data_IF_125942507672
#
_entry.id   IF_125942507672
#
_cell.length_a   1.000
_cell.length_b   1.000
_cell.length_c   1.000
_cell.angle_alpha   90.00
_cell.angle_beta   90.00
_cell.angle_gamma   90.00
#
_symmetry.space_group_name_H-M   'P 1'
#
loop_
_entity.id
_entity.type
_entity.pdbx_description
1 polymer ?
#
# COMPACT_ATOMS: atom_id res chain seq x y z
N UNK A 1 -9.60 -29.89 -14.91
CA UNK A 1 -10.18 -28.39 -15.86
C UNK A 1 -8.93 -28.85 -16.81
N UNK A 2 -9.48 -29.39 -17.68
CA UNK A 2 -8.23 -29.03 -19.08
C UNK A 2 -8.79 -29.06 -20.64
N UNK A 3 -8.07 -28.14 -21.69
CA UNK A 3 -8.58 -28.13 -22.61
C UNK A 3 -8.59 -28.87 -23.52
N UNK A 4 -9.45 -29.40 -24.61
CA UNK A 4 -9.62 -30.42 -25.02
C UNK A 4 -8.02 -30.42 -26.45
N UNK A 5 -6.90 -30.52 -25.59
CA UNK A 5 -5.84 -30.29 -26.04
C UNK A 5 -4.91 -31.35 -26.84
N UNK A 6 -5.13 -32.24 -26.47
CA UNK A 6 -4.24 -33.50 -26.93
C UNK A 6 -4.67 -34.98 -25.49
N UNK A 7 -4.44 -36.29 -25.64
CA UNK A 7 -4.68 -37.28 -25.02
C UNK A 7 -4.06 -37.20 -23.67
N UNK A 8 -2.60 -36.25 -23.96
CA UNK A 8 -2.15 -36.48 -22.30
C UNK A 8 -2.90 -35.51 -21.64
N UNK A 9 -3.56 -34.80 -22.03
CA UNK A 9 -4.05 -33.46 -21.22
C UNK A 9 -5.65 -33.63 -21.18
N UNK A 10 -6.44 -34.27 -21.94
CA UNK A 10 -8.03 -34.72 -22.16
C UNK A 10 -7.90 -36.32 -22.41
N UNK A 11 -8.09 -36.85 -22.26
CA UNK A 11 -7.91 -38.28 -23.04
C UNK A 11 -9.27 -39.32 -23.06
N UNK A 12 -10.58 -38.54 -22.71
CA UNK A 12 -12.05 -38.71 -22.53
C UNK A 12 -11.94 -39.09 -24.53
N UNK A 13 -12.20 -38.36 -25.05
CA UNK A 13 -12.81 -38.52 -26.30
C UNK A 13 -13.12 -36.99 -26.95
N UNK A 14 -13.22 -37.46 -28.70
CA UNK A 14 -13.86 -35.62 -29.32
C UNK A 14 -12.21 -35.68 -29.86
N UNK A 15 -12.78 -34.57 -30.94
CA UNK A 15 -11.32 -33.25 -31.33
C UNK A 15 -10.39 -32.62 -30.21
N UNK A 16 -9.17 -32.76 -30.69
CA UNK A 16 -8.56 -31.60 -29.83
C UNK A 16 -8.25 -30.34 -30.26
N UNK A 17 -8.97 -29.56 -29.92
CA UNK A 17 -9.31 -28.21 -30.44
C UNK A 17 -9.74 -26.73 -29.68
N UNK A 18 -8.72 -27.30 -28.77
CA UNK A 18 -8.34 -26.56 -27.64
C UNK A 18 -9.32 -25.53 -26.85
N UNK A 19 -10.73 -26.47 -26.72
CA UNK A 19 -12.02 -26.17 -26.44
C UNK A 19 -11.34 -25.99 -24.71
N UNK A 20 -11.88 -24.37 -23.82
CA UNK A 20 -11.59 -24.55 -23.14
C UNK A 20 -12.96 -24.63 -22.03
N UNK A 21 -12.86 -25.31 -21.29
CA UNK A 21 -14.07 -25.17 -20.26
C UNK A 21 -14.65 -24.18 -19.71
N UNK A 22 -15.92 -23.51 -19.42
CA UNK A 22 -16.31 -22.64 -19.22
C UNK A 22 -17.43 -22.11 -18.84
N UNK A 23 -18.23 -21.59 -17.70
CA UNK A 23 -19.43 -21.92 -16.54
C UNK A 23 -19.55 -23.11 -15.74
N UNK A 24 -18.20 -23.42 -14.67
CA UNK A 24 -18.38 -24.32 -13.76
C UNK A 24 -18.43 -24.44 -12.53
N UNK A 25 -18.98 -25.13 -11.93
CA UNK A 25 -19.60 -24.41 -10.38
C UNK A 25 -18.77 -25.58 -9.58
N UNK A 26 -18.13 -26.00 -8.99
CA UNK A 26 -17.08 -27.09 -8.05
C UNK A 26 -17.72 -26.53 -6.51
N UNK A 27 -18.12 -26.99 -5.45
CA UNK A 27 -18.85 -26.56 -4.49
C UNK A 27 -19.00 -27.69 -3.45
N UNK A 28 -18.94 -27.23 -2.39
CA UNK A 28 -19.08 -27.90 -0.76
C UNK A 28 -18.67 -29.18 -1.17
N UNK A 29 -17.32 -29.72 -1.84
CA UNK A 29 -16.53 -30.56 -1.88
C UNK A 29 -15.41 -30.81 -0.32
N UNK A 30 -14.50 -32.08 -0.07
CA UNK A 30 -13.86 -32.68 0.39
C UNK A 30 -13.06 -33.31 -0.21
N UNK A 31 -11.39 -33.03 -0.37
CA UNK A 31 -10.64 -33.56 -0.71
C UNK A 31 -9.74 -34.00 0.24
N UNK A 32 -8.76 -35.05 0.47
CA UNK A 32 -7.82 -35.23 1.52
C UNK A 32 -7.34 -36.65 1.38
N UNK A 33 -6.77 -37.72 2.33
CA UNK A 33 -6.48 -38.95 2.38
C UNK A 33 -7.50 -39.72 2.05
N UNK A 34 -7.15 -41.08 1.46
CA UNK A 34 -8.75 -41.67 1.26
C UNK A 34 -8.51 -42.84 2.47
N UNK A 35 -7.87 -42.77 2.85
CA UNK A 35 -6.81 -44.58 4.22
C UNK A 35 -7.02 -45.47 3.11
N UNK A 36 -6.75 -45.59 1.82
CA UNK A 36 -6.36 -47.03 0.92
C UNK A 36 -4.95 -46.95 1.19
N UNK A 37 -4.53 -48.19 1.49
CA UNK A 37 -3.10 -48.20 1.86
C UNK A 37 -2.37 -48.40 0.58
N UNK A 38 -0.95 -47.80 0.73
CA UNK A 38 0.14 -47.05 -0.20
C UNK A 38 -0.69 -46.06 -0.96
N UNK A 39 -1.71 -45.36 -0.63
CA UNK A 39 -2.05 -43.96 -1.27
C UNK A 39 -1.98 -42.67 -0.12
N UNK A 40 -1.45 -41.47 -1.18
CA UNK A 40 -1.87 -40.46 -0.42
C UNK A 40 -2.37 -39.19 -0.97
N UNK A 41 -1.90 -38.38 -0.01
CA UNK A 41 -3.58 -36.61 -0.65
C UNK A 41 -2.78 -36.63 -1.68
N UNK A 42 -3.46 -36.35 -3.13
CA UNK A 42 -3.72 -35.66 -4.31
C UNK A 42 -2.99 -34.61 -4.29
N UNK A 43 -1.78 -34.55 -5.31
CA UNK A 43 -1.01 -32.70 -5.17
C UNK A 43 -2.13 -31.59 -4.88
N UNK A 44 -3.15 -32.28 -6.14
CA UNK A 44 -4.05 -30.58 -6.06
C UNK A 44 -5.66 -31.15 -5.87
N UNK A 45 -6.54 -30.72 -5.19
CA UNK A 45 -7.73 -30.85 -4.96
C UNK A 45 -8.47 -30.28 -6.60
N UNK A 46 -7.96 -29.12 -7.06
CA UNK A 46 -9.07 -28.56 -7.95
C UNK A 46 -7.88 -27.73 -8.82
N UNK A 47 -7.86 -27.80 -10.03
CA UNK A 47 -7.23 -27.24 -10.89
C UNK A 47 -7.10 -27.35 -12.62
N UNK A 48 -6.39 -26.95 -13.29
CA UNK A 48 -5.56 -26.86 -14.46
C UNK A 48 -4.85 -27.25 -14.70
N UNK A 49 -3.96 -27.91 -15.79
CA UNK A 49 -2.84 -28.01 -16.38
C UNK A 49 -2.46 -27.89 -17.67
N UNK A 50 -2.91 -27.85 -18.73
CA UNK A 50 -3.34 -27.48 -19.98
C UNK A 50 -3.67 -25.72 -19.77
N UNK A 51 -2.90 -25.34 -21.03
CA UNK A 51 -3.27 -23.72 -21.23
C UNK A 51 -2.43 -23.75 -23.16
N UNK A 52 -3.60 -22.68 -23.62
CA UNK A 52 -3.08 -22.50 -25.04
C UNK A 52 -3.25 -20.70 -25.28
N UNK A 53 -2.43 -20.19 -26.55
CA UNK A 53 -2.65 -19.02 -26.48
C UNK A 53 -3.94 -18.25 -26.89
N UNK A 54 -4.73 -17.59 -26.13
CA UNK A 54 -6.10 -16.75 -25.83
C UNK A 54 -7.45 -17.99 -25.68
N UNK A 55 -6.81 -19.39 -25.17
CA UNK A 55 -7.29 -19.66 -24.37
C UNK A 55 -7.81 -20.06 -22.69
N UNK A 56 -8.19 -19.23 -22.39
CA UNK A 56 -8.37 -19.13 -20.65
C UNK A 56 -9.58 -19.79 -20.19
N UNK A 57 -9.68 -20.37 -19.47
CA UNK A 57 -10.69 -21.18 -18.67
C UNK A 57 -11.97 -20.30 -18.28
N UNK A 58 -12.66 -19.59 -18.48
CA UNK A 58 -13.51 -18.43 -17.85
C UNK A 58 -14.61 -18.98 -17.16
N UNK A 59 -14.96 -18.13 -15.92
CA UNK A 59 -16.68 -18.27 -15.23
C UNK A 59 -16.22 -19.47 -14.32
N UNK A 60 -15.15 -19.77 -13.90
CA UNK A 60 -14.45 -21.30 -13.02
C UNK A 60 -15.31 -20.46 -11.52
N UNK A 61 -16.22 -21.36 -10.75
CA UNK A 61 -16.69 -20.56 -9.69
C UNK A 61 -16.32 -21.80 -8.96
N UNK A 62 -15.75 -21.95 -7.26
CA UNK A 62 -14.87 -22.78 -6.77
C UNK A 62 -14.95 -22.17 -5.42
N UNK A 63 -15.95 -23.25 -4.46
CA UNK A 63 -16.78 -22.49 -3.27
C UNK A 63 -16.68 -23.52 -2.01
N UNK A 64 -16.60 -23.04 -0.92
CA UNK A 64 -16.97 -24.19 -0.09
C UNK A 64 -16.18 -25.68 0.52
N UNK A 65 -14.64 -25.59 0.06
CA UNK A 65 -14.14 -26.67 -0.72
C UNK A 65 -13.17 -27.05 0.83
N UNK A 66 -13.17 -28.04 1.52
CA UNK A 66 -12.30 -28.44 2.10
C UNK A 66 -11.00 -29.40 1.53
N UNK A 67 -10.20 -28.82 1.90
CA UNK A 67 -8.77 -29.90 1.80
C UNK A 67 -7.66 -30.44 2.94
N UNK A 68 -7.16 -31.12 2.69
CA UNK A 68 -5.90 -31.89 4.02
C UNK A 68 -5.22 -32.96 3.32
N UNK A 69 -3.71 -32.08 3.67
CA UNK A 69 -2.97 -32.81 3.39
C UNK A 69 -2.38 -32.69 1.87
N UNK A 70 -2.56 -32.61 0.83
CA UNK A 70 -2.92 -31.63 -0.32
C UNK A 70 -0.91 -31.39 -0.52
N UNK A 71 -0.12 -31.82 -1.43
CA UNK A 71 0.96 -31.96 -1.47
C UNK A 71 1.42 -30.72 -2.13
N UNK A 72 0.63 -30.05 -3.05
CA UNK A 72 1.00 -28.45 -3.34
C UNK A 72 -0.31 -27.72 -3.06
N UNK A 73 -0.79 -27.60 -4.25
CA UNK A 73 -2.10 -26.41 -4.14
C UNK A 73 -3.05 -27.21 -4.00
N UNK A 74 -4.21 -27.03 -2.85
CA UNK A 74 -5.75 -27.03 -2.96
C UNK A 74 -6.66 -26.81 -4.12
N UNK A 75 -6.31 -25.39 -4.80
CA UNK A 75 -6.55 -24.90 -5.98
C UNK A 75 -5.19 -24.75 -7.13
N UNK A 76 -5.35 -24.74 -7.96
CA UNK A 76 -4.46 -24.64 -9.08
C UNK A 76 -4.78 -24.22 -10.54
N UNK A 77 -5.67 -22.53 -10.26
CA UNK A 77 -5.70 -22.17 -11.26
C UNK A 77 -5.04 -21.69 -12.16
N UNK A 78 -4.78 -22.43 -13.06
CA UNK A 78 -3.64 -21.98 -14.16
C UNK A 78 -4.61 -21.85 -15.39
N UNK A 79 -4.26 -20.45 -15.86
CA UNK A 79 -4.95 -20.06 -17.35
C UNK A 79 -6.44 -19.24 -17.26
N UNK A 80 -6.92 -19.41 -15.61
CA UNK A 80 -8.25 -18.87 -15.40
C UNK A 80 -8.69 -17.48 -15.63
N UNK A 81 -9.61 -16.64 -15.94
CA UNK A 81 -9.97 -15.56 -15.46
C UNK A 81 -11.30 -15.94 -15.56
N UNK A 82 -11.75 -14.26 -15.00
CA UNK A 82 -13.62 -14.26 -14.76
C UNK A 82 -13.86 -15.22 -13.65
N UNK A 83 -13.17 -15.65 -12.59
CA UNK A 83 -13.42 -16.50 -11.96
C UNK A 83 -13.91 -16.58 -10.11
N UNK A 84 -13.94 -17.31 -10.02
CA UNK A 84 -14.10 -16.91 -8.16
C UNK A 84 -13.81 -18.27 -7.55
N UNK A 85 -12.92 -17.91 -6.40
CA UNK A 85 -12.46 -19.06 -5.49
C UNK A 85 -12.94 -18.51 -4.35
N UNK A 86 -13.44 -19.21 -3.43
CA UNK A 86 -14.08 -18.47 -2.21
C UNK A 86 -14.24 -19.82 -0.63
N UNK A 87 -14.41 -19.45 0.25
CA UNK A 87 -14.24 -20.49 1.16
C UNK A 87 -13.62 -21.66 1.42
N UNK A 88 -12.46 -21.62 1.01
CA UNK A 88 -11.31 -22.23 0.90
C UNK A 88 -10.82 -23.00 2.29
N UNK A 89 -11.00 -24.40 2.96
CA UNK A 89 -10.39 -24.71 4.31
C UNK A 89 -9.35 -25.52 3.88
N UNK A 90 -7.72 -25.18 4.09
CA UNK A 90 -6.58 -25.70 3.67
C UNK A 90 -6.23 -26.22 5.26
N UNK A 91 -6.13 -27.42 5.30
CA UNK A 91 -5.13 -28.02 6.62
C UNK A 91 -4.04 -28.79 6.05
N UNK A 92 -3.06 -28.32 7.03
CA UNK A 92 -1.50 -28.85 6.23
C UNK A 92 -1.46 -29.34 4.84
N UNK A 93 -2.23 -28.55 3.91
CA UNK A 93 -1.40 -28.38 2.61
C UNK A 93 -0.26 -28.13 2.18
N UNK A 94 0.61 -28.41 1.12
CA UNK A 94 1.67 -27.32 0.87
C UNK A 94 1.50 -26.15 0.43
N UNK A 95 0.62 -25.46 0.07
CA UNK A 95 0.12 -24.26 0.07
C UNK A 95 -1.60 -24.20 -0.43
N UNK A 96 -2.16 -23.19 -0.49
CA UNK A 96 -3.86 -22.92 -0.85
C UNK A 96 -3.99 -22.95 -2.25
N UNK A 97 -4.56 -21.77 -2.55
CA UNK A 97 -4.79 -21.02 -3.90
C UNK A 97 -3.54 -20.84 -4.99
N UNK A 98 -3.71 -20.76 -6.01
CA UNK A 98 -2.81 -20.58 -6.88
C UNK A 98 -3.48 -19.73 -8.31
N UNK A 99 -3.18 -18.86 -8.82
CA UNK A 99 -3.59 -18.31 -9.84
C UNK A 99 -2.38 -18.04 -10.64
N UNK A 100 -2.25 -18.40 -11.88
CA UNK A 100 -0.84 -18.15 -12.58
C UNK A 100 -1.41 -17.98 -14.56
N UNK A 101 -0.65 -16.73 -15.31
CA UNK A 101 -1.04 -16.43 -16.51
C UNK A 101 -0.12 -17.85 -17.20
N UNK A 102 -0.36 -18.09 -18.60
CA UNK A 102 0.91 -19.13 -19.12
C UNK A 102 1.93 -18.85 -19.02
N UNK A 103 2.69 -19.85 -18.91
CA UNK A 103 3.68 -20.30 -18.40
C UNK A 103 4.81 -19.82 -19.83
N UNK A 104 5.82 -18.72 -19.26
CA UNK A 104 6.77 -18.41 -20.84
C UNK A 104 7.78 -19.29 -20.83
N UNK A 105 8.16 -20.10 -20.21
CA UNK A 105 9.09 -21.26 -20.08
C UNK A 105 8.46 -22.27 -20.64
N UNK A 106 6.87 -22.68 -20.94
CA UNK A 106 6.04 -23.77 -21.20
C UNK A 106 6.28 -23.76 -22.52
N UNK A 107 7.28 -24.43 -23.64
CA UNK A 107 6.57 -23.81 -25.20
C UNK A 107 5.23 -24.48 -25.41
N UNK A 108 5.07 -25.71 -24.88
CA UNK A 108 4.03 -26.85 -25.66
C UNK A 108 2.37 -25.98 -25.11
N UNK A 109 2.71 -24.29 -24.11
CA UNK A 109 1.02 -23.94 -23.37
C UNK A 109 1.20 -22.73 -24.42
N UNK A 110 2.15 -22.26 -24.82
CA UNK A 110 2.22 -20.87 -25.67
C UNK A 110 1.94 -21.33 -27.37
N UNK A 111 1.78 -22.50 -27.35
CA UNK A 111 1.56 -23.11 -29.41
C UNK A 111 -0.03 -24.09 -28.91
N UNK A 112 -1.09 -23.65 -29.56
CA UNK A 112 -2.09 -24.37 -29.71
C UNK A 112 -2.09 -25.57 -30.70
N UNK A 113 -3.33 -27.01 -29.90
CA UNK A 113 -3.56 -28.23 -30.49
C UNK A 113 -2.77 -28.21 -32.34
N UNK A 114 -2.24 -29.29 -32.14
CA UNK A 114 -1.98 -29.42 -33.76
C UNK A 114 -0.69 -28.59 -34.20
N UNK A 115 -0.02 -27.46 -33.49
CA UNK A 115 0.88 -27.02 -33.62
C UNK A 115 0.59 -25.40 -34.74
N UNK A 116 -0.76 -25.17 -34.81
CA UNK A 116 -0.68 -24.58 -35.68
C UNK A 116 -0.42 -22.92 -34.95
N UNK A 117 -0.53 -21.63 -35.79
CA UNK A 117 -0.23 -20.48 -35.68
C UNK A 117 -1.58 -20.18 -35.00
N UNK A 118 -1.91 -18.59 -34.11
CA UNK A 118 -0.44 -17.89 -33.36
C UNK A 118 0.07 -18.79 -32.12
N UNK A 119 2.02 -18.84 -32.44
CA UNK A 119 2.76 -18.92 -30.88
C UNK A 119 2.71 -17.96 -30.60
N UNK A 120 2.90 -17.90 -29.31
CA UNK A 120 3.64 -16.30 -28.49
C UNK A 120 5.03 -16.75 -28.10
N UNK A 121 5.48 -15.92 -27.56
CA UNK A 121 6.85 -15.71 -27.08
C UNK A 121 6.78 -15.45 -25.59
N UNK A 122 5.96 -14.94 -25.09
CA UNK A 122 5.88 -14.17 -23.60
C UNK A 122 4.31 -15.19 -23.13
N UNK A 123 4.31 -14.46 -21.80
CA UNK A 123 3.14 -14.80 -21.19
C UNK A 123 2.02 -14.29 -21.62
N UNK A 124 0.41 -14.84 -21.15
CA UNK A 124 -0.40 -13.45 -21.86
C UNK A 124 -1.50 -12.95 -20.92
N UNK A 125 -1.98 -11.15 -20.72
CA UNK A 125 -2.68 -11.03 -19.17
C UNK A 125 -3.63 -12.39 -19.47
N UNK A 126 -4.24 -12.04 -17.88
CA UNK A 126 -5.36 -13.04 -17.25
C UNK A 126 -6.32 -11.59 -16.35
N UNK A 127 -7.74 -11.58 -16.30
CA UNK A 127 -8.29 -10.58 -15.97
C UNK A 127 -9.34 -11.22 -14.68
N UNK A 128 -10.06 -9.90 -13.73
CA UNK A 128 -10.75 -10.13 -13.15
C UNK A 128 -10.98 -12.02 -12.23
N UNK A 129 -10.46 -11.69 -11.19
CA UNK A 129 -10.12 -13.11 -10.59
C UNK A 129 -9.99 -12.64 -9.32
N UNK A 130 -11.28 -13.17 -8.06
CA UNK A 130 -11.63 -12.75 -7.14
C UNK A 130 -10.95 -14.40 -6.00
N UNK A 131 -10.08 -14.46 -4.95
CA UNK A 131 -9.96 -15.19 -4.15
C UNK A 131 -10.57 -14.17 -2.66
N UNK A 132 -11.18 -15.48 -2.19
CA UNK A 132 -12.02 -14.79 -0.61
C UNK A 132 -11.97 -15.76 -0.02
N UNK A 133 -12.39 -15.35 1.38
CA UNK A 133 -12.60 -16.47 2.57
C UNK A 133 -12.13 -17.63 2.54
N UNK A 134 -10.36 -17.65 2.42
CA UNK A 134 -9.36 -18.66 2.31
C UNK A 134 -9.04 -18.51 3.68
N UNK A 135 -9.11 -19.99 4.43
CA UNK A 135 -8.67 -20.29 5.98
C UNK A 135 -7.40 -21.48 5.33
N UNK A 136 -5.79 -21.15 5.73
CA UNK A 136 -5.09 -21.90 5.90
C UNK A 136 -4.40 -21.97 7.29
N UNK A 137 -4.34 -23.52 7.89
CA UNK A 137 -3.37 -23.61 8.71
C UNK A 137 -2.53 -24.98 9.01
N UNK A 138 -1.70 -24.85 9.40
CA UNK A 138 -0.24 -25.75 9.30
C UNK A 138 0.10 -25.55 7.51
N UNK A 139 0.87 -26.75 7.21
CA UNK A 139 1.76 -26.72 5.54
C UNK A 139 2.49 -25.37 5.51
N UNK A 140 2.27 -25.25 4.31
CA UNK A 140 2.80 -24.30 3.42
C UNK A 140 4.11 -24.15 2.89
N UNK A 141 4.79 -25.72 3.12
CA UNK A 141 5.75 -26.00 2.76
C UNK A 141 6.13 -25.93 1.12
N UNK A 142 5.53 -25.77 0.30
CA UNK A 142 5.36 -25.50 -0.85
C UNK A 142 5.50 -24.09 -2.04
N UNK A 143 3.93 -23.75 -1.23
CA UNK A 143 4.31 -21.91 -2.17
C UNK A 143 3.21 -21.48 -0.73
N UNK A 144 2.96 -20.62 -1.10
CA UNK A 144 1.99 -19.53 -0.35
C UNK A 144 0.72 -20.05 -0.39
N UNK A 145 0.06 -19.39 0.85
CA UNK A 145 -1.88 -19.80 1.13
C UNK A 145 -2.55 -19.28 0.22
N UNK A 146 -2.46 -17.91 -0.59
CA UNK A 146 -2.71 -17.47 -1.77
C UNK A 146 -1.68 -16.53 -2.72
N UNK A 147 -1.36 -17.42 -3.76
CA UNK A 147 -0.15 -16.72 -4.79
C UNK A 147 -1.12 -16.47 -6.00
N UNK A 148 -0.64 -15.23 -6.65
CA UNK A 148 -1.30 -15.30 -8.06
C UNK A 148 0.02 -14.65 -8.72
N UNK A 149 0.14 -15.06 -9.80
CA UNK A 149 1.37 -14.89 -10.69
C UNK A 149 0.76 -14.49 -12.06
N UNK A 150 1.42 -13.36 -12.51
CA UNK A 150 1.52 -13.19 -13.75
C UNK A 150 2.95 -13.29 -14.53
N UNK A 151 3.51 -12.29 -15.37
CA UNK A 151 4.81 -12.15 -16.02
C UNK A 151 5.17 -10.91 -16.45
N UNK A 152 6.24 -10.08 -16.56
CA UNK A 152 6.34 -8.80 -17.05
C UNK A 152 5.72 -8.81 -18.47
N UNK A 153 5.07 -9.73 -19.40
CA UNK A 153 4.72 -9.81 -20.88
C UNK A 153 3.07 -10.56 -20.42
N UNK A 154 2.71 -10.53 -19.76
CA UNK A 154 1.01 -11.29 -18.57
C UNK A 154 0.60 -11.19 -17.89
N UNK A 155 0.35 -9.68 -17.89
CA UNK A 155 0.04 -9.35 -15.99
C UNK A 155 -1.59 -10.17 -15.48
N UNK A 156 -2.22 -10.25 -14.39
CA UNK A 156 -2.83 -10.55 -13.99
C UNK A 156 -3.78 -9.54 -13.59
N UNK A 157 -4.92 -8.87 -14.54
CA UNK A 157 -5.03 -7.56 -13.84
C UNK A 157 -6.83 -7.55 -12.96
N UNK A 158 -7.28 -6.88 -12.26
CA UNK A 158 -8.79 -6.93 -11.90
C UNK A 158 -8.59 -7.63 -11.02
N UNK A 159 -7.72 -7.53 -9.93
CA UNK A 159 -7.55 -8.66 -8.54
C UNK A 159 -8.05 -8.45 -7.60
N UNK A 160 -9.05 -9.23 -6.88
CA UNK A 160 -9.28 -8.99 -5.40
C UNK A 160 -8.98 -9.85 -4.77
N UNK A 161 -8.19 -9.87 -3.69
CA UNK A 161 -7.89 -11.08 -2.55
C UNK A 161 -8.24 -10.90 -1.31
N UNK A 162 -9.16 -11.28 -0.51
CA UNK A 162 -10.07 -10.79 0.82
C UNK A 162 -9.88 -11.92 1.75
N UNK A 163 -9.86 -11.46 2.74
CA UNK A 163 -10.56 -12.37 4.02
C UNK A 163 -9.68 -13.67 3.80
N UNK A 164 -8.65 -13.68 4.06
CA UNK A 164 -7.36 -14.38 4.34
C UNK A 164 -7.04 -14.83 5.43
N UNK A 165 -6.66 -15.95 5.79
CA UNK A 165 -6.68 -16.29 7.40
C UNK A 165 -5.69 -17.24 7.43
N UNK A 166 -4.52 -17.40 7.99
CA UNK A 166 -3.42 -17.92 7.98
C UNK A 166 -3.03 -18.55 9.24
N UNK A 167 -2.72 -19.06 9.93
CA UNK A 167 -1.96 -19.87 11.32
C UNK A 167 -1.13 -20.64 10.91
N UNK A 168 0.23 -20.65 11.20
CA UNK A 168 1.67 -21.46 11.55
C UNK A 168 1.68 -22.11 10.40
N UNK A 169 2.45 -21.30 9.18
CA UNK A 169 2.26 -21.83 7.82
C UNK A 169 3.81 -21.68 7.28
N UNK A 170 4.53 -22.32 6.72
CA UNK A 170 5.69 -22.05 6.16
C UNK A 170 6.23 -20.92 5.20
N UNK A 171 5.04 -20.26 4.56
CA UNK A 171 5.13 -19.82 3.49
C UNK A 171 4.52 -18.04 3.54
N UNK A 172 4.08 -17.42 2.69
CA UNK A 172 3.12 -16.09 2.92
C UNK A 172 1.82 -16.51 3.47
N UNK A 173 0.88 -15.86 3.29
CA UNK A 173 -0.53 -15.45 3.25
C UNK A 173 -1.07 -15.23 1.78
N UNK A 174 -0.44 -13.98 1.46
CA UNK A 174 -0.19 -13.62 -0.07
C UNK A 174 0.80 -13.36 -0.65
N UNK A 175 1.01 -14.10 -2.16
CA UNK A 175 2.09 -13.36 -2.79
C UNK A 175 1.36 -13.11 -3.88
N UNK A 176 1.69 -11.83 -4.40
CA UNK A 176 1.01 -11.56 -5.36
C UNK A 176 2.74 -10.93 -6.66
N UNK A 177 2.63 -11.73 -7.77
CA UNK A 177 3.68 -11.47 -8.57
C UNK A 177 3.23 -10.94 -10.11
N UNK A 178 3.40 -9.49 -10.56
CA UNK A 178 3.38 -9.35 -11.72
C UNK A 178 1.77 -9.35 -12.05
N UNK A 179 1.51 -8.46 -10.89
CA UNK A 179 -0.55 -8.24 -10.75
C UNK A 179 -0.38 -6.76 -11.08
N UNK A 180 -1.73 -6.47 -11.55
CA UNK A 180 -1.80 -4.44 -11.76
C UNK A 180 -3.63 -4.62 -11.34
N UNK A 181 -4.09 -3.43 -10.87
CA UNK A 181 -5.19 -2.94 -10.35
C UNK A 181 -5.89 -3.73 -9.55
N UNK A 182 -5.23 -4.23 -8.17
CA UNK A 182 -5.54 -5.17 -7.40
C UNK A 182 -5.95 -4.53 -6.08
N UNK A 183 -6.57 -5.30 -5.21
CA UNK A 183 -7.02 -5.24 -3.56
C UNK A 183 -6.32 -6.17 -2.80
N UNK A 184 -5.89 -6.39 -1.96
CA UNK A 184 -5.42 -7.31 -1.01
C UNK A 184 -6.10 -6.47 0.39
N UNK A 185 -7.09 -7.19 0.75
CA UNK A 185 -7.89 -6.69 2.46
C UNK A 185 -7.96 -7.37 3.19
N UNK A 186 -8.27 -7.18 4.39
CA UNK A 186 -8.59 -8.10 5.07
C UNK A 186 -7.82 -9.55 5.50
N UNK A 187 -6.34 -9.09 5.67
CA UNK A 187 -5.56 -10.48 5.78
C UNK A 187 -5.27 -10.64 7.71
N UNK A 188 -5.79 -11.56 8.31
CA UNK A 188 -5.41 -11.94 9.46
C UNK A 188 -4.11 -13.16 9.45
N UNK A 189 -3.08 -12.83 9.56
CA UNK A 189 -1.74 -13.65 9.50
C UNK A 189 -0.99 -14.18 10.36
N UNK A 190 -0.83 -15.02 10.97
CA UNK A 190 -0.23 -15.38 12.18
C UNK A 190 0.60 -16.81 11.89
N UNK A 191 1.62 -16.16 12.62
CA UNK A 191 3.02 -17.12 13.00
C UNK A 191 2.81 -17.64 10.78
N UNK A 192 3.69 -16.34 10.39
CA UNK A 192 3.82 -16.78 8.80
C UNK A 192 5.64 -17.58 8.98
N UNK A 193 5.90 -18.10 7.98
CA UNK A 193 7.46 -18.73 7.67
C UNK A 193 8.46 -17.80 6.85
N UNK A 194 7.89 -16.79 6.18
CA UNK A 194 7.81 -15.82 5.31
C UNK A 194 6.99 -14.87 5.53
N UNK A 195 7.54 -13.39 4.48
CA UNK A 195 6.44 -12.15 4.13
C UNK A 195 5.61 -12.78 4.24
N UNK A 196 4.57 -12.24 5.71
CA UNK A 196 2.93 -12.46 5.67
C UNK A 196 2.02 -11.89 3.87
N UNK A 197 2.61 -10.60 3.80
CA UNK A 197 1.98 -10.24 2.62
C UNK A 197 3.00 -9.66 1.63
N UNK A 198 3.37 -10.46 0.33
CA UNK A 198 4.40 -10.04 -0.37
C UNK A 198 3.86 -9.55 -1.76
N UNK A 199 4.72 -8.72 -2.36
CA UNK A 199 4.48 -8.31 -3.58
C UNK A 199 6.06 -8.14 -4.37
N UNK A 200 5.98 -8.50 -5.79
CA UNK A 200 6.34 -7.74 -7.01
C UNK A 200 6.65 -8.15 -7.92
N UNK A 201 7.06 -6.73 -8.78
CA UNK A 201 6.55 -6.23 -10.05
C UNK A 201 4.73 -6.17 -9.92
N UNK A 202 4.43 -5.54 -9.08
CA UNK A 202 3.07 -5.20 -8.87
C UNK A 202 2.84 -4.15 -8.98
N UNK A 203 1.63 -3.41 -9.76
CA UNK A 203 0.74 -1.77 -9.97
C UNK A 203 -0.05 -1.65 -9.59
N UNK A 204 -0.50 -0.09 -9.63
CA UNK A 204 -1.90 -0.11 -9.37
C UNK A 204 -2.69 -0.56 -8.08
N UNK A 205 -2.19 -0.81 -7.01
CA UNK A 205 -2.04 -1.56 -6.08
C UNK A 205 -2.78 -1.14 -4.88
N UNK A 206 -4.19 -1.84 -3.63
CA UNK A 206 -4.29 -1.22 -2.58
C UNK A 206 -4.48 -2.79 -1.63
N UNK A 207 -3.61 -2.62 -0.61
CA UNK A 207 -3.01 -3.39 0.76
C UNK A 207 -3.62 -2.68 1.60
N UNK A 208 -4.87 -3.35 2.11
CA UNK A 208 -5.48 -2.22 3.36
C UNK A 208 -6.03 -3.88 4.31
N UNK A 209 -5.85 -2.99 5.74
CA UNK A 209 -6.29 -3.85 6.69
C UNK A 209 -5.99 -5.40 7.05
N UNK A 210 -4.90 -5.29 6.94
CA UNK A 210 -4.16 -6.26 7.21
C UNK A 210 -3.31 -6.66 8.64
N UNK A 211 -3.72 -7.61 9.36
CA UNK A 211 -3.39 -7.66 10.91
C UNK A 211 -2.22 -9.21 10.58
N UNK A 212 -1.35 -8.53 10.97
CA UNK A 212 0.22 -9.90 10.91
C UNK A 212 0.55 -9.77 12.17
N UNK A 213 0.85 -11.16 12.64
CA UNK A 213 1.45 -11.91 14.27
C UNK A 213 2.48 -12.67 13.75
N UNK A 214 3.72 -12.49 14.42
CA UNK A 214 4.37 -13.21 14.17
C UNK A 214 4.94 -13.52 12.88
N UNK A 215 6.01 -13.53 11.75
CA UNK A 215 6.68 -13.52 10.72
C UNK A 215 8.15 -13.89 11.66
N UNK A 216 8.41 -15.47 10.79
CA UNK A 216 9.11 -16.14 11.92
C UNK A 216 10.96 -15.41 10.61
N UNK A 217 10.38 -15.40 9.30
CA UNK A 217 11.51 -14.88 8.41
C UNK A 217 11.07 -13.58 7.43
N UNK A 218 11.91 -12.45 6.82
CA UNK A 218 10.61 -11.64 6.26
C UNK A 218 10.05 -10.51 7.01
N UNK A 219 9.22 -10.01 6.54
CA UNK A 219 8.89 -8.78 6.86
C UNK A 219 7.41 -9.03 6.98
N UNK A 220 6.54 -7.87 7.36
CA UNK A 220 4.77 -8.30 7.65
C UNK A 220 4.68 -8.11 6.28
N UNK A 221 4.73 -6.89 5.30
CA UNK A 221 4.68 -6.50 4.05
C UNK A 221 5.41 -5.76 3.51
N UNK A 222 6.03 -6.21 1.81
CA UNK A 222 6.65 -5.73 1.16
C UNK A 222 6.22 -5.31 0.15
N UNK A 223 6.49 -4.06 -0.47
CA UNK A 223 5.93 -3.31 -1.88
C UNK A 223 7.49 -3.36 -2.51
N UNK A 224 7.53 -4.49 -3.38
CA UNK A 224 8.86 -4.61 -4.69
C UNK A 224 8.50 -4.38 -5.95
N UNK A 225 9.08 -3.01 -6.67
CA UNK A 225 9.29 -3.12 -7.78
C UNK A 225 10.72 -3.42 -8.83
N UNK A 226 11.53 -3.86 -8.08
CA UNK A 226 12.61 -3.58 -8.35
C UNK A 226 13.17 -4.65 -9.45
N UNK A 227 13.71 -3.96 -10.68
CA UNK A 227 14.00 -4.41 -11.70
C UNK A 227 13.06 -4.80 -12.77
N UNK A 228 11.74 -4.75 -12.37
CA UNK A 228 10.17 -4.61 -13.14
C UNK A 228 10.25 -3.83 -14.03
N UNK A 229 9.07 -4.11 -15.21
CA UNK A 229 8.70 -2.77 -15.80
C UNK A 229 7.24 -1.62 -14.58
N UNK A 230 7.28 -2.52 -13.28
CA UNK A 230 6.11 -1.81 -12.67
C UNK A 230 6.71 -0.41 -11.82
N UNK A 231 8.14 -0.47 -11.94
CA UNK A 231 8.77 -0.06 -10.79
C UNK A 231 8.62 1.78 -11.43
N UNK A 232 7.83 2.21 -12.73
CA UNK A 232 7.74 3.54 -12.78
C UNK A 232 6.66 4.10 -12.57
N UNK A 233 5.62 2.72 -12.23
CA UNK A 233 4.22 2.93 -12.33
C UNK A 233 4.03 2.00 -10.87
N UNK A 234 4.43 2.07 -10.15
CA UNK A 234 3.92 1.26 -8.55
C UNK A 234 2.30 1.70 -8.13
N UNK A 235 2.42 3.16 -7.56
CA UNK A 235 0.93 3.28 -7.29
C UNK A 235 0.33 2.14 -6.48
N UNK A 236 0.90 1.87 -5.07
CA UNK A 236 0.95 0.85 -4.37
C UNK A 236 0.06 1.59 -2.92
N UNK A 237 -0.87 1.38 -2.74
CA UNK A 237 -0.96 2.02 -1.11
C UNK A 237 -1.43 1.07 -0.26
N UNK A 238 -0.42 0.83 1.06
CA UNK A 238 -0.43 0.08 2.25
C UNK A 238 -1.13 0.87 3.39
N UNK A 239 -2.33 0.41 3.53
CA UNK A 239 -3.32 1.33 4.62
C UNK A 239 -3.78 0.66 5.77
N UNK A 240 -3.81 1.44 6.42
CA UNK A 240 -4.91 0.56 8.23
C UNK A 240 -4.19 -0.86 8.58
N UNK A 241 -2.76 -0.96 8.57
CA UNK A 241 -2.30 -2.17 8.35
C UNK A 241 -2.08 -2.96 9.84
N UNK A 242 -1.93 -2.99 11.00
CA UNK A 242 -0.92 -3.96 12.03
C UNK A 242 -0.10 -4.80 11.95
N UNK A 243 1.13 -4.67 12.44
CA UNK A 243 2.21 -5.57 12.13
C UNK A 243 2.66 -5.48 13.26
N UNK A 244 3.26 -7.12 13.98
CA UNK A 244 3.61 -7.28 15.49
C UNK A 244 4.47 -8.23 15.35
N UNK A 245 5.73 -8.75 16.03
CA UNK A 245 6.08 -10.09 16.43
C UNK A 245 7.02 -10.35 14.94
N UNK A 246 7.93 -9.26 14.15
CA UNK A 246 8.18 -9.63 13.07
C UNK A 246 9.98 -9.88 13.42
N UNK A 247 10.05 -10.96 12.35
CA UNK A 247 11.86 -10.60 12.16
C UNK A 247 12.48 -9.79 11.47
N UNK A 248 12.08 -9.50 10.69
CA UNK A 248 12.62 -8.10 9.63
C UNK A 248 11.59 -7.09 10.34
N UNK A 249 11.11 -6.89 9.39
CA UNK A 249 10.46 -5.44 9.06
C UNK A 249 9.17 -5.40 9.18
N UNK A 250 8.66 -4.51 9.31
CA UNK A 250 6.93 -4.34 9.56
C UNK A 250 6.79 -4.02 7.96
N UNK A 251 6.96 -2.89 7.61
CA UNK A 251 6.61 -2.61 6.12
C UNK A 251 7.92 -2.72 5.31
N UNK A 252 8.25 -3.08 4.17
CA UNK A 252 9.55 -2.81 3.67
C UNK A 252 9.37 -2.66 2.22
N UNK A 253 9.20 -1.40 1.46
CA UNK A 253 9.57 -0.87 0.27
C UNK A 253 11.14 -0.96 -0.59
N UNK A 254 10.95 -1.54 -1.32
CA UNK A 254 12.41 -2.19 -1.86
C UNK A 254 12.54 -1.18 -3.27
N UNK A 255 11.10 -1.15 -3.90
CA UNK A 255 11.53 0.50 -5.07
C UNK A 255 10.57 0.45 -5.57
N UNK A 256 10.03 1.96 -6.23
CA UNK A 256 9.04 2.02 -7.49
C UNK A 256 8.84 2.97 -7.41
N UNK A 257 7.29 3.79 -7.54
CA UNK A 257 6.93 4.84 -7.77
C UNK A 257 5.41 5.36 -6.73
N UNK A 258 5.13 6.04 -6.21
CA UNK A 258 4.02 6.59 -6.03
C UNK A 258 3.31 5.91 -4.87
N UNK A 259 4.42 4.88 -3.89
CA UNK A 259 4.01 4.57 -2.81
C UNK A 259 3.46 4.89 -1.40
N UNK A 260 2.72 4.52 -1.21
CA UNK A 260 1.94 5.02 0.04
C UNK A 260 1.64 4.58 1.27
N UNK A 261 2.13 4.67 2.67
CA UNK A 261 1.76 3.93 3.55
C UNK A 261 1.30 4.94 4.60
N UNK A 262 -0.18 4.47 5.20
CA UNK A 262 -1.03 5.16 5.61
C UNK A 262 -1.88 4.54 6.82
N UNK A 263 -1.79 5.12 8.06
CA UNK A 263 -3.16 4.97 8.87
C UNK A 263 -2.29 3.34 9.34
N UNK A 264 -0.49 3.02 10.17
CA UNK A 264 -0.61 1.74 10.32
C UNK A 264 0.43 1.74 11.89
N UNK A 265 0.10 0.72 12.10
CA UNK A 265 0.50 0.30 13.31
C UNK A 265 1.42 -0.62 13.42
N UNK A 266 2.83 -0.35 14.27
CA UNK A 266 3.89 -1.24 13.62
C UNK A 266 4.47 -1.21 14.75
N UNK A 267 4.87 -2.71 15.32
CA UNK A 267 5.55 -2.60 16.91
C UNK A 267 6.33 -4.14 17.02
N UNK A 268 7.04 -4.58 18.06
CA UNK A 268 7.39 -5.39 18.72
C UNK A 268 8.47 -6.05 17.57
N UNK A 269 8.82 -5.17 16.59
CA UNK A 269 10.04 -5.79 15.27
C UNK A 269 11.55 -5.83 15.52
N UNK A 270 11.87 -6.53 15.11
CA UNK A 270 13.51 -7.47 14.97
C UNK A 270 14.34 -6.33 14.19
N UNK A 271 13.63 -5.43 13.01
CA UNK A 271 13.74 -4.69 11.99
C UNK A 271 13.06 -2.89 12.21
N UNK A 272 13.22 -2.67 11.25
CA UNK A 272 12.38 -0.83 11.01
C UNK A 272 10.97 -1.51 11.43
N UNK A 273 10.26 -0.69 11.46
CA UNK A 273 9.40 -0.20 11.30
C UNK A 273 8.64 0.28 9.56
N UNK A 274 9.11 1.23 9.08
CA UNK A 274 9.14 1.22 7.71
C UNK A 274 10.56 1.47 6.89
N UNK A 275 10.67 0.18 6.21
CA UNK A 275 12.04 0.48 5.81
C UNK A 275 11.68 0.68 4.02
N UNK A 276 12.29 1.71 3.18
CA UNK A 276 12.75 1.99 2.26
C UNK A 276 13.81 1.92 2.06
N UNK A 277 13.99 1.39 1.02
CA UNK A 277 15.60 0.86 0.72
C UNK A 277 16.06 1.49 -0.68
N UNK A 278 16.01 1.58 -1.54
CA UNK A 278 16.59 2.34 -3.16
C UNK A 278 15.63 2.93 -3.98
N UNK A 279 15.80 3.60 -4.60
CA UNK A 279 15.04 3.89 -5.94
C UNK A 279 13.46 4.28 -5.93
N UNK A 280 13.27 4.85 -4.86
CA UNK A 280 11.63 5.54 -4.16
C UNK A 280 11.88 6.23 -4.61
N UNK A 281 10.72 6.83 -5.55
CA UNK A 281 10.23 8.19 -5.70
C UNK A 281 8.71 8.61 -5.74
N UNK A 282 8.74 9.31 -5.49
CA UNK A 282 7.10 9.88 -4.73
C UNK A 282 6.37 9.13 -3.66
N UNK A 283 7.46 8.92 -2.68
CA UNK A 283 6.71 8.35 -0.97
C UNK A 283 6.01 9.02 -0.33
N UNK A 284 5.10 8.50 0.21
CA UNK A 284 3.82 9.15 1.25
C UNK A 284 4.43 8.26 1.83
N UNK A 285 4.56 9.13 3.51
CA UNK A 285 4.34 7.87 4.72
C UNK A 285 3.29 9.04 5.57
N UNK A 286 2.05 8.40 6.11
CA UNK A 286 1.07 9.49 7.09
C UNK A 286 0.59 8.99 8.05
N UNK A 287 0.51 8.88 9.39
CA UNK A 287 -0.13 8.59 10.31
C UNK A 287 0.11 7.12 10.96
N UNK A 288 1.76 7.43 10.58
CA UNK A 288 2.76 5.71 11.30
C UNK A 288 2.90 5.82 12.29
N UNK A 289 2.39 4.79 13.69
CA UNK A 289 2.92 4.62 14.39
C UNK A 289 3.99 3.35 14.68
N UNK A 290 5.23 3.45 15.22
CA UNK A 290 6.32 2.66 15.27
C UNK A 290 6.57 2.71 17.13
N UNK A 291 7.19 1.68 17.37
CA UNK A 291 7.13 1.38 19.04
C UNK A 291 7.97 -0.26 18.88
N UNK A 292 9.21 -0.06 19.98
CA UNK A 292 9.12 -1.33 20.24
C UNK A 292 9.86 -1.72 18.71
N UNK A 293 10.86 -1.24 18.14
CA UNK A 293 11.91 -1.93 17.14
C UNK A 293 12.95 -2.09 18.04
N UNK A 294 13.96 -3.18 17.23
CA UNK A 294 15.27 -2.99 17.90
C UNK A 294 15.84 -2.14 16.12
N UNK A 295 15.67 -1.64 15.30
CA UNK A 295 15.92 -0.42 14.73
C UNK A 295 15.55 0.65 14.85
N UNK A 296 15.64 1.81 13.66
CA UNK A 296 14.71 3.14 13.66
C UNK A 296 13.20 2.48 13.35
N UNK A 297 12.46 3.25 13.30
CA UNK A 297 10.72 3.21 13.24
C UNK A 297 10.88 3.14 12.02
N UNK A 298 11.24 4.59 11.28
CA UNK A 298 11.05 5.02 9.86
C UNK A 298 12.44 4.88 9.53
N UNK A 299 12.72 4.32 8.33
CA UNK A 299 14.31 4.49 7.68
C UNK A 299 14.16 4.36 6.62
N UNK A 300 14.99 5.60 5.60
CA UNK A 300 14.37 5.94 4.16
C UNK A 300 16.10 6.26 3.48
N UNK A 301 16.50 5.35 2.61
CA UNK A 301 17.84 5.52 2.27
C UNK A 301 18.21 7.08 1.09
N UNK A 302 19.29 7.40 1.01
CA UNK A 302 19.65 8.38 0.28
C UNK A 302 19.33 8.03 -1.45
N UNK A 303 19.04 7.16 -1.90
CA UNK A 303 17.98 7.10 -3.07
C UNK A 303 16.99 7.05 -3.03
N UNK A 304 16.67 7.58 -2.30
CA UNK A 304 14.71 8.35 -2.11
C UNK A 304 14.60 10.02 -2.65
N UNK A 305 13.68 9.60 -3.27
CA UNK A 305 13.26 11.40 -3.27
C UNK A 305 12.37 11.42 -3.77
N UNK A 306 11.69 13.12 -3.24
CA UNK A 306 10.10 13.52 -3.04
C UNK A 306 9.65 12.48 -2.33
N UNK A 307 10.11 12.41 -1.24
CA UNK A 307 9.50 11.85 -0.09
C UNK A 307 8.74 12.77 1.07
N UNK A 308 7.61 12.19 1.67
CA UNK A 308 6.33 13.38 2.29
C UNK A 308 6.04 12.35 3.56
N UNK A 309 6.51 12.72 4.53
CA UNK A 309 6.41 12.51 5.79
C UNK A 309 4.99 13.25 6.77
N UNK A 310 4.60 12.55 7.52
CA UNK A 310 3.41 13.28 8.25
C UNK A 310 2.71 12.41 9.31
N UNK A 311 2.92 12.82 10.66
CA UNK A 311 2.16 12.02 11.91
C UNK A 311 2.59 10.58 11.87
N UNK A 312 3.92 10.93 11.32
CA UNK A 312 5.03 9.47 12.16
C UNK A 312 5.32 9.87 13.55
N UNK A 313 4.72 8.11 14.04
CA UNK A 313 5.56 8.34 15.76
C UNK A 313 6.39 7.09 16.16
N UNK A 314 7.21 7.74 16.71
CA UNK A 314 8.70 6.83 16.73
C UNK A 314 9.96 7.43 16.20
N UNK A 315 11.27 6.64 16.02
CA UNK A 315 12.47 7.38 15.76
C UNK A 315 12.16 7.50 13.85
N UNK A 316 12.97 8.30 13.72
CA UNK A 316 12.91 8.13 12.10
C UNK A 316 13.98 8.69 11.61
N UNK A 317 14.95 8.04 10.52
CA UNK A 317 15.79 8.42 10.32
C UNK A 317 15.81 8.36 8.51
N UNK A 318 15.41 9.69 8.01
CA UNK A 318 15.71 10.42 6.70
C UNK A 318 16.62 11.10 5.82
N UNK A 319 17.44 9.67 4.92
CA UNK A 319 18.57 10.20 3.99
C UNK A 319 18.02 10.59 2.64
N UNK A 320 16.64 11.10 2.33
CA UNK A 320 16.33 11.19 1.36
C UNK A 320 16.57 12.56 0.62
N UNK A 321 16.70 12.63 -0.68
CA UNK A 321 17.38 13.80 -1.09
C UNK A 321 16.09 14.67 -1.07
N UNK A 322 15.95 15.42 -0.29
CA UNK A 322 15.26 16.34 -0.35
C UNK A 322 15.36 17.05 0.93
N UNK A 323 16.26 18.76 0.63
CA UNK A 323 16.44 19.12 1.37
C UNK A 323 15.57 20.28 1.84
N UNK A 324 13.66 20.38 1.53
CA UNK A 324 13.12 21.12 1.93
C UNK A 324 11.94 20.25 2.74
N UNK A 325 11.36 19.28 3.71
CA UNK A 325 10.50 18.79 4.06
C UNK A 325 9.53 20.35 3.78
N UNK A 326 8.63 20.68 3.05
CA UNK A 326 8.09 21.96 2.41
C UNK A 326 6.74 22.24 3.91
N UNK A 327 6.42 21.05 4.65
CA UNK A 327 5.89 20.57 5.83
C UNK A 327 6.29 20.70 7.50
N UNK A 328 7.76 21.23 7.43
CA UNK A 328 8.39 21.21 8.70
C UNK A 328 8.01 22.42 8.98
N UNK A 329 7.96 23.11 10.18
CA UNK A 329 8.06 24.34 11.05
C UNK A 329 9.62 24.86 9.77
N UNK A 330 8.92 26.17 9.83
CA UNK A 330 9.90 27.22 9.32
C UNK A 330 9.20 28.94 10.04
N UNK A 331 10.53 29.15 10.37
CA UNK A 331 10.40 30.64 11.15
C UNK A 331 9.78 31.98 9.94
N UNK A 332 8.73 32.52 10.68
CA UNK A 332 8.17 33.75 10.25
C UNK A 332 9.36 34.68 9.99
N UNK A 333 9.44 35.48 9.08
CA UNK A 333 10.63 36.75 9.06
C UNK A 333 9.93 37.89 9.32
N UNK A 334 9.17 38.34 10.78
CA UNK A 334 8.60 39.30 11.00
C UNK A 334 9.07 40.67 10.58
N UNK A 335 7.81 42.12 10.16
CA UNK A 335 8.53 42.96 9.40
C UNK A 335 8.13 44.03 10.39
N UNK A 336 8.90 45.13 10.33
CA UNK A 336 8.34 46.88 10.71
C UNK A 336 8.67 46.55 12.63
N UNK A 337 7.53 47.06 13.00
CA UNK A 337 7.57 47.14 14.80
C UNK A 337 6.72 45.29 15.25
N UNK A 338 6.38 45.11 14.12
CA UNK A 338 6.01 43.27 14.54
C UNK A 338 7.50 42.53 15.42
N UNK A 339 7.49 42.29 16.94
CA UNK A 339 8.49 41.07 16.79
C UNK A 339 8.08 40.31 17.54
N UNK A 340 8.93 39.06 17.69
CA UNK A 340 8.57 38.16 18.65
C UNK A 340 9.12 38.65 19.79
N UNK A 341 7.81 39.16 21.20
CA UNK A 341 8.70 39.32 22.58
C UNK A 341 7.24 38.53 23.68
N UNK A 342 6.58 38.08 23.25
CA UNK A 342 6.57 37.14 24.29
C UNK A 342 7.05 36.68 25.22
N UNK A 343 7.14 36.33 26.28
CA UNK A 343 8.23 35.33 27.20
C UNK A 343 9.18 34.62 26.85
N UNK A 344 10.45 34.65 27.09
CA UNK A 344 11.26 33.89 26.40
C UNK A 344 10.89 32.25 26.56
N UNK A 345 9.96 31.93 26.94
CA UNK A 345 9.09 31.21 26.70
C UNK A 345 8.09 30.54 25.84
N UNK A 346 7.60 31.20 25.13
CA UNK A 346 6.52 31.19 24.07
C UNK A 346 7.41 31.20 23.20
N UNK A 347 6.52 30.20 21.97
CA UNK A 347 7.00 29.66 20.40
C UNK A 347 7.38 30.88 19.62
N UNK A 348 8.06 30.53 18.86
CA UNK A 348 8.90 31.42 17.32
C UNK A 348 7.43 31.40 16.93
N UNK A 349 7.47 32.61 15.98
CA UNK A 349 6.24 32.87 15.42
C UNK A 349 6.61 31.58 14.10
N UNK A 350 5.96 30.62 13.61
CA UNK A 350 6.62 29.78 12.76
C UNK A 350 5.17 29.57 11.99
N UNK A 351 5.76 29.09 10.25
CA UNK A 351 4.53 28.65 9.14
C UNK A 351 4.96 27.42 9.37
N UNK A 352 3.74 26.57 8.38
CA UNK A 352 4.57 25.10 7.78
C UNK A 352 2.56 25.11 6.85
N UNK A 353 2.84 24.34 5.75
CA UNK A 353 2.23 23.17 4.95
C UNK A 353 1.54 22.15 5.65
N UNK A 354 0.33 22.37 5.56
CA UNK A 354 -0.57 20.99 6.28
C UNK A 354 -0.15 20.18 4.39
N UNK A 355 -0.60 18.68 4.95
CA UNK A 355 -0.62 18.02 4.02
C UNK A 355 -1.99 18.05 3.04
N UNK A 356 -3.40 18.37 3.50
CA UNK A 356 -4.52 19.06 3.50
C UNK A 356 -4.18 20.51 2.49
N UNK A 357 -2.75 20.82 1.54
CA UNK A 357 -2.85 22.13 1.35
C UNK A 357 -3.67 23.49 2.23
N UNK A 358 -3.15 23.29 3.47
CA UNK A 358 -3.85 24.40 4.34
C UNK A 358 -2.41 25.03 4.68
N UNK A 359 -2.33 26.51 4.73
CA UNK A 359 -1.64 26.73 5.69
C UNK A 359 -1.81 27.10 7.07
N UNK A 360 -0.88 26.92 8.14
CA UNK A 360 -0.72 26.53 9.24
C UNK A 360 0.36 27.64 9.82
N UNK A 361 -0.22 28.48 10.83
CA UNK A 361 0.51 29.59 11.52
C UNK A 361 0.85 29.18 12.90
N UNK A 362 1.17 29.47 13.53
CA UNK A 362 2.26 29.52 15.41
C UNK A 362 2.68 30.40 15.86
N UNK A 363 2.84 30.25 17.03
CA UNK A 363 3.99 31.25 18.19
C UNK A 363 2.80 32.81 18.24
N UNK A 364 4.07 33.17 19.14
CA UNK A 364 3.21 34.75 19.49
C UNK A 364 4.24 35.82 18.94
N UNK A 365 3.43 36.95 19.05
CA UNK A 365 3.84 38.23 18.27
C UNK A 365 3.23 39.19 18.95
N UNK A 366 3.81 40.49 18.77
CA UNK A 366 3.77 42.48 18.90
C UNK A 366 4.01 42.70 18.41
N UNK A 367 3.30 43.81 18.30
CA UNK A 367 3.66 45.63 17.30
C UNK A 367 2.79 46.71 17.19
N UNK A 368 2.73 47.54 16.64
CA UNK A 368 1.54 48.52 16.53
C UNK A 368 0.05 48.31 16.42
N UNK A 369 -0.59 49.15 16.71
CA UNK A 369 -1.99 48.99 16.80
C UNK A 369 -1.97 49.25 15.41
N UNK A 370 -3.58 48.06 14.74
CA UNK A 370 -3.92 48.46 14.03
C UNK A 370 -5.50 48.75 13.89
N UNK A 371 -5.46 50.33 13.70
CA UNK A 371 -6.95 50.90 13.77
C UNK A 371 -7.84 49.80 13.17
N UNK A 372 -9.42 50.10 13.63
CA UNK A 372 -10.64 49.23 12.65
C UNK A 372 -10.79 49.49 11.42
N UNK A 373 -10.99 48.94 10.69
CA UNK A 373 -11.02 48.42 9.26
C UNK A 373 -9.64 48.89 8.52
N UNK A 374 -8.03 49.00 9.38
CA UNK A 374 -7.00 49.38 8.50
C UNK A 374 -6.10 48.10 8.62
N UNK A 375 -5.10 48.06 7.87
CA UNK A 375 -4.46 46.25 7.54
C UNK A 375 -2.71 47.06 8.01
N UNK A 376 -1.60 46.10 8.53
CA UNK A 376 -0.51 46.25 8.78
C UNK A 376 0.49 45.36 8.34
N UNK A 377 1.42 45.62 7.54
CA UNK A 377 2.42 43.94 7.37
C UNK A 377 2.94 43.61 8.55
N UNK A 378 2.62 42.42 8.94
CA UNK A 378 3.53 41.38 9.52
C UNK A 378 4.49 40.72 9.55
N UNK A 379 4.89 39.89 8.20
CA UNK A 379 5.96 39.48 7.98
C UNK A 379 5.86 39.14 6.34
N UNK A 380 7.02 37.83 6.29
CA UNK A 380 6.93 37.80 5.13
C UNK A 380 7.09 35.59 5.34
N UNK A 381 6.60 34.82 4.44
CA UNK A 381 6.76 33.20 4.71
C UNK A 381 8.13 33.08 3.91
N UNK A 382 8.92 31.68 4.47
CA UNK A 382 10.21 31.36 3.53
C UNK A 382 10.10 31.04 2.29
N UNK A 383 10.39 31.09 0.97
CA UNK A 383 10.74 31.02 0.07
C UNK A 383 9.89 29.63 -0.34
N UNK A 384 10.39 29.03 0.61
CA UNK A 384 9.91 27.47 0.38
C UNK A 384 8.24 26.56 0.81
N UNK A 385 7.80 27.86 1.63
CA UNK A 385 6.37 28.10 2.15
C UNK A 385 5.29 28.82 0.73
N UNK A 386 6.13 29.58 0.27
CA UNK A 386 5.03 30.51 -0.83
C UNK A 386 3.61 29.52 -1.45
N UNK A 387 2.86 30.37 -1.19
CA UNK A 387 1.34 29.89 -2.05
C UNK A 387 1.54 30.01 -3.38
N UNK A 388 0.44 29.12 -4.25
CA UNK A 388 0.04 28.92 -5.18
C UNK A 388 -0.67 30.31 -5.63
N UNK A 389 -1.82 30.20 -4.44
CA UNK A 389 -3.00 31.83 -4.51
C UNK A 389 -2.91 32.28 -3.15
N UNK A 390 -3.99 32.66 -2.99
CA UNK A 390 -3.84 33.95 -1.82
C UNK A 390 -4.72 32.86 -1.10
N UNK A 391 -3.77 33.33 0.66
CA UNK A 391 -4.51 32.89 1.26
C UNK A 391 -5.23 33.84 2.41
N UNK A 392 -6.25 33.27 3.00
CA UNK A 392 -6.83 34.87 3.63
C UNK A 392 -8.23 33.65 4.58
N UNK A 393 -8.08 34.64 6.02
CA UNK A 393 -9.28 33.75 6.90
C UNK A 393 -8.47 33.37 8.18
N UNK A 394 -6.92 33.39 8.57
CA UNK A 394 -6.51 32.95 9.41
C UNK A 394 -6.61 34.19 10.66
N UNK A 395 -7.89 33.22 12.01
CA UNK A 395 -7.84 34.31 13.19
C UNK A 395 -6.89 33.99 14.10
N UNK A 396 -6.76 35.13 14.12
CA UNK A 396 -5.76 35.68 15.46
C UNK A 396 -6.30 35.85 16.43
N UNK A 397 -5.89 34.80 17.72
CA UNK A 397 -6.73 35.83 18.85
C UNK A 397 -5.87 36.25 19.98
N UNK A 398 -6.36 37.72 20.53
CA UNK A 398 -5.72 38.48 21.53
C UNK A 398 -5.60 37.73 22.59
N UNK A 399 -4.47 37.57 23.81
CA UNK A 399 -4.87 37.29 24.94
C UNK A 399 -5.73 38.64 25.85
N UNK A 400 -6.58 38.69 26.23
CA UNK A 400 -7.53 39.45 26.39
C UNK A 400 -8.76 40.83 25.71
N UNK A 401 -8.73 40.40 24.41
CA UNK A 401 -9.71 40.79 23.90
C UNK A 401 -10.21 40.05 22.84
N UNK A 402 -11.59 40.01 22.25
CA UNK A 402 -12.50 39.37 21.37
C UNK A 402 -12.15 40.41 20.28
N UNK A 403 -11.08 40.43 19.39
CA UNK A 403 -10.88 41.20 18.11
C UNK A 403 -11.13 40.01 16.84
N UNK A 404 -11.52 40.26 15.64
CA UNK A 404 -11.53 39.80 14.13
C UNK A 404 -10.20 40.30 13.98
N UNK A 405 -9.34 39.53 14.19
CA UNK A 405 -7.96 39.99 13.05
C UNK A 405 -7.89 38.54 12.44
N UNK A 406 -8.07 39.13 11.28
CA UNK A 406 -7.39 38.01 10.02
C UNK A 406 -6.01 38.29 9.22
N UNK A 407 -5.49 37.14 8.65
CA UNK A 407 -4.08 36.98 8.15
C UNK A 407 -4.34 36.76 7.18
N UNK A 408 -3.52 37.51 6.10
CA UNK A 408 -3.73 37.18 4.29
C UNK A 408 -2.16 37.02 3.74
N UNK A 409 -1.98 36.27 2.91
CA UNK A 409 -0.68 35.81 2.67
C UNK A 409 -0.67 36.35 0.63
N UNK A 410 0.39 37.06 0.54
CA UNK A 410 0.26 36.38 -1.04
C UNK A 410 1.13 35.77 -1.18
N UNK A 411 0.60 35.14 -2.72
CA UNK A 411 1.59 33.96 -3.49
C UNK A 411 2.54 34.35 -4.26
N UNK A 412 3.01 36.04 -4.68
CA UNK A 412 4.38 36.21 -5.65
C UNK A 412 5.09 36.48 -4.22
N UNK A 413 4.77 36.87 -3.03
CA UNK A 413 6.15 37.39 -2.38
C UNK A 413 5.63 36.94 -1.07
N UNK A 414 5.37 36.18 -0.46
CA UNK A 414 5.00 35.28 0.64
C UNK A 414 4.35 36.60 2.25
N UNK A 415 4.22 37.73 1.41
CA UNK A 415 3.89 38.85 2.71
C UNK A 415 2.92 38.62 3.05
N UNK A 416 2.81 38.53 4.63
CA UNK A 416 1.90 38.46 5.30
C UNK A 416 1.59 39.91 6.14
N UNK A 417 -0.25 40.39 5.49
CA UNK A 417 -0.73 41.33 6.11
C UNK A 417 -1.64 41.27 6.96
N UNK A 418 -1.72 41.83 8.30
CA UNK A 418 -2.61 41.82 9.28
C UNK A 418 -3.92 42.75 9.18
N UNK A 419 -5.03 42.19 8.95
CA UNK A 419 -6.65 42.97 9.16
C UNK A 419 -6.90 42.93 10.20
N UNK A 420 -7.36 44.40 10.75
CA UNK A 420 -8.58 44.73 11.68
C UNK A 420 -9.77 44.46 11.08
N UNK A 421 -11.02 43.62 10.88
CA UNK A 421 -11.99 43.50 11.17
C UNK A 421 -12.81 43.90 12.01
N UNK A 422 -12.13 44.22 13.25
CA UNK A 422 -13.38 44.87 14.27
C UNK A 422 -13.65 46.05 13.89
N UNK A 423 -14.15 46.66 15.39
CA UNK A 423 -15.13 47.96 15.34
C UNK A 423 -13.75 48.46 16.38
N UNK A 424 -13.31 48.29 16.91
CA UNK A 424 -12.04 48.64 18.10
C UNK A 424 -10.82 48.87 17.46
N UNK A 425 -9.78 49.74 17.73
CA UNK A 425 -8.15 49.07 17.56
C UNK A 425 -7.98 48.15 18.18
N UNK A 426 -7.03 47.72 17.74
CA UNK A 426 -5.98 46.43 18.60
C UNK A 426 -4.47 47.35 18.47
N UNK A 427 -4.21 47.37 20.07
CA UNK A 427 -3.47 48.41 20.78
C UNK A 427 -1.97 47.72 21.14
N UNK A 428 -0.99 48.58 20.79
CA UNK A 428 0.22 48.03 20.93
C UNK A 428 0.87 47.12 22.42
N UNK A 429 0.01 47.18 23.27
CA UNK A 429 0.16 46.30 24.07
C UNK A 429 -0.13 45.23 24.13
N UNK A 430 -0.90 44.66 23.45
CA UNK A 430 -1.30 43.43 23.31
C UNK A 430 -0.64 41.82 22.16
N UNK A 431 -0.53 40.84 22.67
CA UNK A 431 -0.40 39.60 22.14
C UNK A 431 -1.27 39.25 21.70
N UNK A 432 -0.69 38.59 20.06
CA UNK A 432 -1.51 37.79 18.99
C UNK A 432 -0.61 36.47 19.15
N UNK A 433 -1.74 35.21 19.34
CA UNK A 433 -1.34 34.06 19.13
C UNK A 433 -1.82 33.67 18.00
N UNK A 434 -0.80 33.08 17.10
CA UNK A 434 -1.08 32.43 16.08
C UNK A 434 -2.00 30.58 16.03
N UNK A 435 -1.45 30.33 17.02
CA UNK A 435 -1.46 28.71 17.37
C UNK A 435 -2.81 28.11 16.24
N UNK A 436 -3.16 27.04 15.86
CA UNK A 436 -3.77 26.14 15.39
C UNK A 436 -4.86 26.89 14.31
N UNK A 437 -4.33 28.33 13.43
CA UNK A 437 -4.93 29.03 12.71
C UNK A 437 -4.84 28.80 11.05
N UNK A 438 -5.62 27.96 10.44
CA UNK A 438 -5.55 27.34 9.31
C UNK A 438 -6.39 28.48 8.27
N UNK A 439 -5.94 28.07 6.89
CA UNK A 439 -6.35 29.14 5.57
C UNK A 439 -6.01 27.82 4.52
N UNK A 440 -7.32 27.83 3.28
CA UNK A 440 -7.07 26.99 2.85
C UNK A 440 -6.93 27.98 1.21
N UNK A 441 -5.64 27.68 0.73
CA UNK A 441 -5.62 28.77 -0.67
C UNK A 441 -6.98 28.50 -1.51
N UNK A 442 -8.05 29.38 -1.99
CA UNK A 442 -8.74 29.58 -2.73
C UNK A 442 -8.05 29.85 -4.15
#
# INVERSE_FOLDING_TARGET
>A
LDLAKGSAYFGGFGPYDDTPCTDILIEGCSVGPSGTSGTTSWPRAVGSHSASPGKPHTDVRVRDLRAEGCAQFVVGAYTWQDSLISGIQARNCGAGVRVRTIDSSTASHRTPAGGSSPTITGSQPLTNIVVEDVTMTGGGGYDAAVRIEGEDTGYVGGVIVSNIVTRNIAAQAVRLVDVEDYLVADVAAVQCGATAVSTLGTRRGRIRGAHINGVTTGAGITVDSRSTPAATATDVTVEGCSVTGVQANGIHIFSGADVTVSDCDLYALTGYGVQVSTNTDRLTIRNVRTRGTSSTGVNITSTVTNAVLYGVTGSTADASVSTTNPYAWQTITLSGTWAHTGSPLDPLPMARWTPDGSLELSGVVKGTAVAAGASSPLGTLPATLLPATWVRGLGATSAGAPGPFTVAVSPSTGAMTLYNSGSTAGTVSHWYQLDGIRGRAR
#
